data_IF_553024209702
#
_entry.id   IF_553024209702
#
_cell.length_a   1.000
_cell.length_b   1.000
_cell.length_c   1.000
_cell.angle_alpha   90.00
_cell.angle_beta   90.00
_cell.angle_gamma   90.00
#
_symmetry.space_group_name_H-M   'P 1'
#
loop_
_entity.id
_entity.type
_entity.pdbx_description
1 polymer ?
#
# COMPACT_ATOMS: atom_id res chain seq x y z
N UNK A 1 -9.12 5.08 11.17
CA UNK A 1 -9.54 5.61 12.41
C UNK A 1 -8.00 5.26 12.59
N UNK A 2 -6.95 6.12 12.79
CA UNK A 2 -5.33 5.75 13.69
C UNK A 2 -5.20 5.67 14.81
N UNK A 3 -6.12 6.33 15.40
CA UNK A 3 -6.27 6.72 16.85
C UNK A 3 -7.01 5.81 17.59
N UNK A 4 -8.51 5.04 16.43
CA UNK A 4 -9.04 3.66 17.15
C UNK A 4 -8.31 2.74 17.26
N UNK A 5 -7.03 2.75 16.15
CA UNK A 5 -6.19 1.59 16.06
C UNK A 5 -4.55 1.74 16.68
N UNK A 6 -4.96 2.74 18.12
CA UNK A 6 -3.61 3.20 19.04
C UNK A 6 -2.12 3.18 17.86
N UNK A 7 -2.64 3.86 16.44
CA UNK A 7 -1.22 4.09 16.08
C UNK A 7 -0.99 5.64 16.07
N UNK A 8 0.40 5.67 15.96
CA UNK A 8 0.73 7.14 15.16
C UNK A 8 0.90 7.10 13.73
N UNK A 9 0.93 8.43 13.19
CA UNK A 9 1.11 8.73 11.79
C UNK A 9 2.20 7.85 11.55
N UNK A 10 3.29 7.66 11.95
CA UNK A 10 4.47 7.13 11.73
C UNK A 10 4.36 5.63 11.34
N UNK A 11 3.92 5.07 12.74
CA UNK A 11 3.61 3.98 13.17
C UNK A 11 2.57 2.55 11.38
N UNK A 12 1.92 3.92 11.15
CA UNK A 12 1.08 3.75 10.37
C UNK A 12 1.69 3.67 8.93
N UNK A 13 2.66 4.51 8.48
CA UNK A 13 3.17 4.89 7.34
C UNK A 13 4.27 3.37 7.52
N UNK A 14 4.80 3.05 8.57
CA UNK A 14 5.80 1.99 8.34
C UNK A 14 5.23 0.86 8.78
N UNK A 15 3.65 0.22 8.97
CA UNK A 15 3.20 -0.87 8.67
C UNK A 15 2.84 -0.77 7.21
N UNK A 16 2.94 0.23 6.86
CA UNK A 16 1.92 0.21 4.62
C UNK A 16 3.52 -0.07 4.70
N UNK A 17 4.24 0.31 4.64
CA UNK A 17 5.86 -0.10 4.07
C UNK A 17 6.08 -1.66 4.38
N UNK A 18 6.11 -2.28 5.51
CA UNK A 18 5.67 -3.41 5.85
C UNK A 18 4.94 -4.23 5.36
N UNK A 19 3.67 -4.24 4.77
CA UNK A 19 3.22 -4.68 3.87
C UNK A 19 3.51 -4.96 2.69
N UNK A 20 4.48 -4.11 2.04
CA UNK A 20 4.93 -4.24 0.65
C UNK A 20 5.93 -4.65 0.63
N UNK A 21 7.12 -4.61 1.68
CA UNK A 21 8.02 -5.15 2.00
C UNK A 21 7.82 -6.86 2.00
N UNK A 22 7.26 -7.22 2.76
CA UNK A 22 6.84 -8.77 2.87
C UNK A 22 6.11 -9.48 1.70
N UNK A 23 5.23 -8.20 1.23
CA UNK A 23 5.06 -8.89 -0.14
C UNK A 23 5.77 -9.13 -0.97
N UNK A 24 6.67 -8.39 -1.20
CA UNK A 24 7.91 -8.67 -1.95
C UNK A 24 8.58 -9.70 -1.60
N UNK A 25 9.11 -10.08 -0.54
CA UNK A 25 9.29 -11.05 0.04
C UNK A 25 9.11 -12.68 -0.19
N UNK A 26 7.48 -12.73 -0.52
CA UNK A 26 6.72 -13.60 -0.94
C UNK A 26 6.87 -14.34 -2.12
N UNK A 27 7.47 -13.10 -3.00
CA UNK A 27 8.30 -12.96 -4.51
C UNK A 27 9.57 -13.67 -4.62
N UNK A 28 10.10 -13.64 -3.21
CA UNK A 28 11.56 -13.78 -3.80
C UNK A 28 12.78 -12.37 -3.43
N UNK A 29 11.48 -11.47 -3.71
CA UNK A 29 12.69 -10.30 -3.53
C UNK A 29 12.90 -9.80 -2.62
N UNK A 30 14.36 -8.79 -2.13
CA UNK A 30 14.53 -8.77 -1.28
C UNK A 30 14.10 -7.16 -1.21
N UNK A 31 12.99 -6.21 -0.57
CA UNK A 31 13.08 -5.48 -0.76
C UNK A 31 13.32 -4.32 0.79
N UNK A 32 13.43 -3.43 0.89
CA UNK A 32 13.59 -2.38 1.93
C UNK A 32 13.23 -1.17 1.87
N UNK A 33 13.41 -0.30 3.38
CA UNK A 33 12.89 1.08 3.15
C UNK A 33 14.07 2.21 3.02
N UNK A 34 13.69 3.54 2.54
CA UNK A 34 14.51 4.35 2.04
C UNK A 34 14.36 5.46 3.41
N UNK A 35 15.70 6.10 3.82
CA UNK A 35 15.93 7.37 4.63
C UNK A 35 15.52 8.35 3.57
N UNK A 36 15.17 8.48 2.47
CA UNK A 36 14.97 9.39 1.14
C UNK A 36 13.90 9.65 1.11
N UNK A 37 12.63 8.78 0.91
CA UNK A 37 11.43 8.48 0.62
C UNK A 37 11.02 7.21 1.02
N UNK A 38 10.07 7.87 1.65
CA UNK A 38 9.21 6.66 2.02
C UNK A 38 8.36 5.50 0.96
N UNK A 39 8.46 4.81 0.86
CA UNK A 39 7.92 3.37 0.24
C UNK A 39 8.81 2.12 0.37
N UNK A 40 8.76 1.45 -0.73
CA UNK A 40 9.48 -0.12 -0.34
C UNK A 40 10.08 0.29 -1.76
N UNK A 41 11.72 -0.28 -1.42
CA UNK A 41 12.86 0.07 -2.23
C UNK A 41 13.44 -1.55 -2.48
N UNK A 42 13.98 -1.70 -3.82
CA UNK A 42 15.16 -2.53 -4.40
C UNK A 42 15.83 -2.16 -4.66
N UNK A 43 16.96 -2.06 -4.33
CA UNK A 43 18.30 -1.19 -4.04
C UNK A 43 17.77 0.04 -3.97
N UNK A 44 18.53 0.66 -5.72
CA UNK A 44 18.09 2.50 -5.77
C UNK A 44 16.79 2.52 -6.53
N UNK A 45 15.94 1.20 -6.84
CA UNK A 45 14.53 1.87 -7.30
C UNK A 45 13.37 1.41 -6.80
N UNK A 46 12.60 2.44 -6.84
CA UNK A 46 11.20 2.35 -6.00
C UNK A 46 10.53 1.06 -6.52
N UNK A 47 9.94 0.32 -6.06
CA UNK A 47 9.16 -0.70 -5.86
C UNK A 47 7.68 -0.04 -5.73
N UNK A 48 7.59 0.73 -4.71
CA UNK A 48 6.03 0.90 -3.97
C UNK A 48 6.60 2.39 -3.31
N UNK A 49 5.23 2.78 -3.62
CA UNK A 49 4.94 4.32 -2.80
C UNK A 49 3.51 4.68 -2.25
N UNK A 50 4.10 5.71 -1.09
CA UNK A 50 3.07 5.80 -0.06
C UNK A 50 2.47 7.28 -0.60
N UNK A 51 1.00 7.14 -0.70
CA UNK A 51 0.02 8.67 -0.78
C UNK A 51 -0.51 8.64 0.42
N UNK A 52 -0.48 9.46 1.31
CA UNK A 52 -1.58 9.53 2.42
C UNK A 52 -1.67 10.50 2.88
N UNK A 53 -3.16 10.86 3.05
CA UNK A 53 -3.71 12.14 3.46
C UNK A 53 -4.38 11.79 4.81
N UNK A 54 -4.40 12.59 6.01
CA UNK A 54 -4.76 12.49 7.46
C UNK A 54 -5.79 13.69 7.94
N UNK A 55 -7.28 13.44 8.12
CA UNK A 55 -8.02 14.54 8.21
C UNK A 55 -8.47 14.08 10.04
N UNK A 56 -8.45 14.70 10.90
CA UNK A 56 -8.76 14.45 12.18
C UNK A 56 -9.14 12.44 12.54
N UNK A 57 -7.84 12.17 12.66
CA UNK A 57 -7.06 10.87 12.93
C UNK A 57 -7.81 9.80 11.82
N UNK A 58 -8.77 9.92 10.30
CA UNK A 58 -8.75 9.24 9.32
C UNK A 58 -7.78 9.67 8.73
N UNK A 59 -7.35 8.58 7.79
CA UNK A 59 -6.61 8.04 6.48
C UNK A 59 -7.46 7.67 5.77
N UNK A 60 -6.92 8.69 4.41
CA UNK A 60 -7.49 8.32 2.94
C UNK A 60 -6.06 8.10 1.73
N UNK A 61 -6.76 7.70 1.38
CA UNK A 61 -5.40 6.81 0.11
C UNK A 61 -4.42 6.05 1.13
N UNK A 62 -3.14 5.32 0.58
CA UNK A 62 -2.66 4.08 1.02
C UNK A 62 -1.17 4.35 0.15
N UNK A 63 -1.58 3.25 -0.40
CA UNK A 63 0.62 3.10 -1.50
C UNK A 63 -0.08 2.85 -2.98
N UNK A 64 0.46 2.16 -3.85
CA UNK A 64 0.98 1.82 -4.72
C UNK A 64 1.74 1.27 -4.99
N UNK A 65 1.44 -0.16 -5.23
CA UNK A 65 2.63 -0.80 -5.71
C UNK A 65 2.94 -1.75 -6.95
N UNK A 66 3.78 -1.42 -7.67
CA UNK A 66 4.58 -1.76 -8.92
C UNK A 66 4.55 -3.30 -9.39
N UNK A 67 3.37 -4.44 -9.80
CA UNK A 67 3.24 -5.18 -10.15
C UNK A 67 3.59 -5.60 -11.51
N UNK A 68 3.11 -5.62 -12.52
CA UNK A 68 3.09 -5.27 -14.09
C UNK A 68 2.92 -4.00 -14.47
N UNK A 69 3.61 -2.82 -14.28
CA UNK A 69 3.33 -1.31 -14.80
C UNK A 69 4.41 -1.27 -15.21
N UNK A 70 3.65 -0.73 -16.67
CA UNK A 70 4.81 -0.11 -17.53
C UNK A 70 5.72 1.31 -16.81
N UNK A 71 6.93 0.90 -16.82
CA UNK A 71 7.62 1.86 -15.87
C UNK A 71 7.99 2.90 -17.18
N UNK A 72 8.03 3.05 -18.23
CA UNK A 72 8.09 4.17 -19.79
C UNK A 72 7.80 5.35 -18.58
N UNK A 73 5.97 5.60 -18.72
CA UNK A 73 5.85 6.84 -17.84
C UNK A 73 6.54 8.10 -16.77
N UNK A 74 7.12 7.03 -16.34
CA UNK A 74 7.97 7.72 -14.76
C UNK A 74 9.40 8.46 -15.36
N UNK A 75 9.31 7.71 -16.61
CA UNK A 75 10.95 8.66 -17.05
C UNK A 75 10.60 10.25 -17.83
N UNK A 76 8.71 10.28 -17.52
CA UNK A 76 9.07 11.81 -18.04
C UNK A 76 8.30 12.55 -16.88
N UNK A 77 8.44 12.22 -15.88
CA UNK A 77 8.05 13.40 -14.86
C UNK A 77 9.15 12.86 -13.89
N UNK A 78 9.10 13.54 -12.98
CA UNK A 78 9.92 13.31 -11.43
C UNK A 78 9.09 12.73 -10.45
N UNK A 79 9.31 11.83 -10.25
CA UNK A 79 8.24 11.05 -8.85
C UNK A 79 8.16 11.60 -7.58
N UNK A 80 7.56 12.07 -6.50
CA UNK A 80 7.90 12.75 -5.72
C UNK A 80 8.76 14.09 -6.03
N UNK A 81 9.09 14.52 -7.36
CA UNK A 81 9.63 15.92 -6.48
C UNK A 81 11.30 15.45 -6.62
N UNK A 82 11.38 14.28 -6.79
CA UNK A 82 12.90 14.36 -6.42
C UNK A 82 13.99 13.65 -8.02
N UNK A 83 14.66 14.20 -8.16
CA UNK A 83 15.11 14.19 -9.36
C UNK A 83 16.05 12.46 -9.59
N UNK A 84 16.03 12.03 -10.58
CA UNK A 84 17.01 10.54 -10.83
C UNK A 84 16.55 9.52 -10.20
N UNK A 85 15.12 9.44 -9.20
CA UNK A 85 14.46 7.95 -8.76
C UNK A 85 14.48 6.97 -10.11
N UNK A 86 14.98 5.66 -10.12
CA UNK A 86 14.37 5.07 -10.78
C UNK A 86 13.14 4.60 -10.06
N UNK A 87 12.44 3.80 -10.97
CA UNK A 87 11.29 2.88 -10.55
C UNK A 87 11.60 1.49 -11.12
N UNK A 88 11.02 0.33 -10.00
CA UNK A 88 10.92 -0.78 -10.85
C UNK A 88 9.57 -1.60 -10.23
N UNK A 89 9.41 -2.45 -10.95
CA UNK A 89 8.16 -3.14 -10.80
C UNK A 89 8.00 -5.21 -10.53
N UNK A 90 7.42 -5.68 -9.54
CA UNK A 90 8.01 -7.25 -9.63
C UNK A 90 8.16 -8.14 -10.79
N UNK A 91 7.48 -7.58 -11.99
CA UNK A 91 8.02 -8.17 -13.16
C UNK A 91 9.46 -8.16 -13.43
N UNK A 92 9.65 -6.92 -13.65
CA UNK A 92 11.05 -6.40 -13.35
C UNK A 92 11.85 -7.01 -13.26
N UNK A 93 12.13 -7.32 -11.70
CA UNK A 93 12.86 -7.42 -10.94
C UNK A 93 13.08 -9.25 -10.88
N UNK A 94 11.65 -9.75 -11.27
CA UNK A 94 11.87 -11.22 -11.12
C UNK A 94 11.84 -11.48 -12.96
N UNK A 95 12.52 -10.78 -13.55
CA UNK A 95 12.55 -11.10 -15.44
C UNK A 95 10.84 -12.11 -15.90
N UNK A 96 10.23 -12.25 -15.26
CA UNK A 96 9.12 -12.92 -15.43
C UNK A 96 7.62 -12.94 -14.98
N UNK A 97 6.65 -13.02 -15.93
CA UNK A 97 5.14 -12.44 -15.83
C UNK A 97 4.58 -12.44 -13.89
N UNK A 98 3.97 -11.63 -13.54
CA UNK A 98 3.50 -11.80 -12.42
C UNK A 98 2.13 -12.13 -12.21
N UNK A 99 1.08 -13.23 -12.07
CA UNK A 99 -0.56 -13.23 -11.78
C UNK A 99 -0.97 -12.09 -10.91
N UNK A 100 -1.12 -11.33 -11.00
CA UNK A 100 -1.85 -9.95 -10.37
C UNK A 100 -2.58 -10.58 -9.54
N UNK A 101 -3.71 -11.49 -9.17
CA UNK A 101 -4.47 -11.95 -8.60
C UNK A 101 -3.65 -12.31 -7.16
N UNK A 102 -2.98 -12.78 -7.92
CA UNK A 102 -2.01 -13.95 -6.46
C UNK A 102 -0.95 -12.47 -5.89
N UNK A 103 -0.66 -11.80 -5.80
CA UNK A 103 -0.13 -10.46 -5.73
C UNK A 103 -1.07 -9.67 -4.58
N UNK A 104 -2.28 -9.92 -5.28
CA UNK A 104 -3.38 -9.01 -4.03
C UNK A 104 -3.95 -9.79 -2.96
N UNK A 105 -4.14 -10.94 -3.22
CA UNK A 105 -4.00 -11.99 -2.42
C UNK A 105 -2.94 -11.46 -0.93
N UNK A 106 -1.73 -11.79 -1.21
CA UNK A 106 -0.33 -11.71 -0.76
C UNK A 106 -0.90 -10.44 -0.05
N UNK A 107 -0.86 -9.37 -0.82
CA UNK A 107 -0.80 -8.22 -0.25
C UNK A 107 -2.01 -8.11 1.28
N UNK A 108 -3.15 -8.49 1.04
CA UNK A 108 -4.00 -9.05 1.18
C UNK A 108 -4.01 -9.95 3.07
N UNK A 109 -3.17 -10.62 2.76
CA UNK A 109 -2.62 -11.59 3.58
C UNK A 109 -1.66 -10.80 4.76
N UNK A 110 -0.55 -9.89 3.91
CA UNK A 110 0.57 -9.09 4.68
C UNK A 110 -0.48 -7.80 5.29
N UNK A 111 -1.11 -6.84 4.82
CA UNK A 111 -2.08 -5.97 5.52
C UNK A 111 -2.70 -6.85 6.81
N UNK A 112 -3.05 -8.06 6.77
CA UNK A 112 -3.73 -8.72 8.11
C UNK A 112 -2.37 -8.97 9.04
N UNK A 113 -1.67 -9.75 8.64
CA UNK A 113 -0.50 -10.23 9.52
C UNK A 113 0.05 -8.54 9.86
N UNK A 114 0.29 -7.76 9.34
CA UNK A 114 0.99 -6.74 10.08
C UNK A 114 0.10 -5.30 10.87
N UNK A 115 -1.23 -5.61 10.37
CA UNK A 115 -2.05 -4.54 11.14
C UNK A 115 -2.64 -5.54 12.16
N UNK A 116 -2.69 -6.11 12.23
CA UNK A 116 -2.94 -7.40 13.65
C UNK A 116 -5.46 -7.62 13.10
N UNK A 117 -5.46 -7.48 11.94
CA UNK A 117 -7.10 -7.32 11.52
C UNK A 117 -7.26 -8.25 10.45
N UNK A 118 -8.76 -8.72 10.25
CA UNK A 118 -9.30 -9.12 9.37
C UNK A 118 -9.77 -8.75 8.39
N UNK A 119 -9.45 -9.08 6.74
CA UNK A 119 -9.86 -8.32 5.93
C UNK A 119 -11.46 -8.92 5.26
N UNK A 120 -12.54 -8.24 5.51
CA UNK A 120 -14.04 -8.83 5.08
C UNK A 120 -14.30 -8.36 3.45
N UNK A 121 -14.46 -9.42 3.04
CA UNK A 121 -15.01 -8.85 1.56
C UNK A 121 -16.47 -8.18 1.65
N UNK A 122 -16.82 -7.61 1.22
CA UNK A 122 -17.75 -6.73 1.04
C UNK A 122 -18.18 -6.00 -0.45
N UNK A 123 -19.52 -6.14 -0.56
CA UNK A 123 -19.90 -5.58 -1.78
C UNK A 123 -20.47 -4.02 -1.71
N UNK A 124 -20.43 -3.02 -2.80
CA UNK A 124 -20.63 -1.55 -2.46
C UNK A 124 -21.58 -1.35 -1.85
N UNK A 125 -23.19 -2.62 -1.89
CA UNK A 125 -24.23 -2.24 -1.76
C UNK A 125 -24.60 -2.83 -0.35
N UNK A 126 -23.28 -3.79 0.63
CA UNK A 126 -23.31 -3.95 1.93
C UNK A 126 -22.51 -3.03 2.24
N UNK A 127 -21.64 -2.18 1.86
CA UNK A 127 -21.01 -1.25 2.33
C UNK A 127 -22.21 0.47 2.13
N UNK A 128 -23.09 0.56 1.24
CA UNK A 128 -23.40 1.49 1.30
C UNK A 128 -24.73 1.60 2.81
N UNK A 129 -25.65 0.14 2.79
CA UNK A 129 -26.17 -0.48 3.82
C UNK A 129 -25.81 -0.30 5.17
N UNK A 130 -24.57 -0.45 6.10
CA UNK A 130 -23.86 -0.47 6.70
C UNK A 130 -23.55 1.17 7.18
N UNK A 131 -23.15 1.86 6.05
CA UNK A 131 -23.37 3.52 6.04
C UNK A 131 -24.52 4.17 6.86
N UNK A 132 -25.81 3.30 6.38
CA UNK A 132 -27.59 3.83 6.27
C UNK A 132 -27.71 3.51 7.92
N UNK A 133 -27.51 2.29 8.55
CA UNK A 133 -27.93 1.68 9.35
C UNK A 133 -26.66 2.86 10.78
N UNK A 134 -25.62 3.49 10.59
CA UNK A 134 -25.16 3.93 11.62
C UNK A 134 -25.21 5.49 11.33
N UNK A 135 -25.68 5.83 10.25
CA UNK A 135 -26.85 6.97 9.98
C UNK A 135 -28.03 7.11 10.61
N UNK A 136 -28.55 5.96 10.54
CA UNK A 136 -30.07 6.11 11.53
C UNK A 136 -29.58 5.90 12.88
N UNK A 137 -28.53 5.53 13.67
CA UNK A 137 -28.77 5.44 14.87
C UNK A 137 -27.45 6.70 15.99
N UNK A 138 -27.25 7.95 14.66
CA UNK A 138 -26.74 8.67 15.27
C UNK A 138 -27.73 9.55 15.22
N UNK A 139 -28.80 9.77 14.77
CA UNK A 139 -30.14 11.02 14.33
C UNK A 139 -31.35 10.15 15.02
N UNK A 140 -31.11 9.38 15.69
CA UNK A 140 -32.45 8.76 17.12
C UNK A 140 -32.02 9.10 18.55
#
# INVERSE_FOLDING_TARGET
DIKAAGLSVTDYVERLEEVMIRTAGDWGIIAGRNSMNRGAWVNHSKLGSIGITIRRGITFHGFAFNVCTSLEPFGWINPCGLKGIAMTSLERELSARVPFHKVRESVKYNIEAVFGTVLINTSMTELQEMFKKDNDRITG
#
